data_IF_832985585915
#
_entry.id   IF_832985585915
#
_cell.length_a   1.000
_cell.length_b   1.000
_cell.length_c   1.000
_cell.angle_alpha   90.00
_cell.angle_beta   90.00
_cell.angle_gamma   90.00
#
_symmetry.space_group_name_H-M   'P 1'
#
loop_
_entity.id
_entity.type
_entity.pdbx_description
1 polymer ?
#
# COMPACT_ATOMS: atom_id res chain seq x y z
N UNK A 1 20.13 8.79 -38.73
CA UNK A 1 19.63 7.43 -38.45
C UNK A 1 21.01 7.13 -37.39
N UNK A 2 22.15 7.40 -36.94
CA UNK A 2 22.82 7.24 -36.18
C UNK A 2 22.36 7.54 -34.61
N UNK A 3 21.67 8.96 -34.99
CA UNK A 3 21.69 9.77 -33.50
C UNK A 3 20.93 8.73 -32.50
N UNK A 4 19.73 8.09 -33.17
CA UNK A 4 18.39 7.46 -32.63
C UNK A 4 19.17 6.52 -31.78
N UNK A 5 19.80 5.52 -32.37
CA UNK A 5 20.57 4.26 -31.78
C UNK A 5 21.64 4.16 -30.72
N UNK A 6 21.97 5.47 -30.63
CA UNK A 6 22.68 5.92 -29.53
C UNK A 6 21.80 5.88 -28.04
N UNK A 7 20.43 6.75 -28.12
CA UNK A 7 19.05 6.62 -26.96
C UNK A 7 18.31 5.65 -26.66
N UNK A 8 18.62 4.70 -27.95
CA UNK A 8 18.04 3.37 -27.90
C UNK A 8 19.10 2.45 -26.87
N UNK A 9 20.37 2.44 -27.13
CA UNK A 9 20.97 1.90 -26.45
C UNK A 9 21.67 2.07 -24.99
N UNK A 10 21.68 3.62 -24.72
CA UNK A 10 21.95 4.05 -23.02
C UNK A 10 20.48 3.26 -22.57
N UNK A 11 19.01 3.31 -23.42
CA UNK A 11 17.77 3.10 -22.47
C UNK A 11 17.90 1.35 -22.42
N UNK A 12 18.33 0.71 -23.36
CA UNK A 12 18.99 -0.74 -22.85
C UNK A 12 19.86 -1.03 -22.08
N UNK A 13 20.90 -0.01 -22.11
CA UNK A 13 21.66 -0.16 -20.78
C UNK A 13 21.19 -0.16 -19.49
N UNK A 14 20.74 1.07 -19.41
CA UNK A 14 20.08 1.60 -18.28
C UNK A 14 19.43 0.18 -17.59
N UNK A 15 18.77 -0.35 -18.31
CA UNK A 15 17.21 -1.46 -17.91
C UNK A 15 18.22 -2.30 -17.13
N UNK A 16 19.11 -3.08 -17.24
CA UNK A 16 19.92 -4.06 -17.30
C UNK A 16 20.59 -3.97 -15.39
N UNK A 17 20.27 -2.83 -14.97
CA UNK A 17 21.08 -2.49 -13.45
C UNK A 17 19.47 -2.29 -12.54
N UNK A 18 18.48 -2.47 -12.90
CA UNK A 18 17.35 -2.19 -11.90
C UNK A 18 17.07 -3.27 -11.24
N UNK A 19 17.68 -3.45 -10.16
CA UNK A 19 16.92 -4.27 -9.29
C UNK A 19 16.00 -3.55 -8.32
N UNK A 20 14.89 -4.26 -8.65
CA UNK A 20 13.49 -4.12 -8.21
C UNK A 20 13.16 -4.85 -7.29
N UNK A 21 13.29 -4.65 -5.77
CA UNK A 21 12.91 -5.61 -4.91
C UNK A 21 11.44 -5.24 -4.38
N UNK A 22 10.20 -6.24 -4.48
CA UNK A 22 9.44 -6.36 -4.43
C UNK A 22 9.04 -6.16 -3.14
N UNK A 23 8.03 -5.33 -3.05
CA UNK A 23 7.42 -4.99 -1.66
C UNK A 23 6.05 -5.39 -1.35
N UNK A 24 5.26 -6.48 -1.24
CA UNK A 24 3.53 -6.51 -1.70
C UNK A 24 2.91 -5.77 -0.36
N UNK A 25 1.85 -5.44 -1.35
CA UNK A 25 1.32 -4.05 -1.17
C UNK A 25 1.85 -2.80 -0.38
N UNK A 26 2.77 -1.96 -1.03
CA UNK A 26 3.43 -1.26 -0.30
C UNK A 26 2.57 0.22 0.12
N UNK A 27 1.47 0.35 -0.50
CA UNK A 27 0.40 2.04 -0.36
C UNK A 27 -0.89 1.08 -0.71
N UNK A 28 -1.84 1.42 -0.14
CA UNK A 28 -2.80 1.54 -0.43
C UNK A 28 -4.09 2.66 0.11
N UNK A 29 -4.68 3.51 -0.84
CA UNK A 29 -5.39 4.76 -0.71
C UNK A 29 -7.23 4.27 -0.36
N UNK A 30 -7.54 4.99 0.03
CA UNK A 30 -9.03 4.78 0.48
C UNK A 30 -10.06 5.10 -0.77
N UNK A 31 -9.83 6.14 -1.58
CA UNK A 31 -10.28 6.22 -2.67
C UNK A 31 -10.12 4.67 -3.66
N UNK A 32 -9.03 4.72 -3.96
CA UNK A 32 -8.61 2.85 -4.75
C UNK A 32 -9.20 1.92 -4.44
N UNK A 33 -9.05 1.16 -2.82
CA UNK A 33 -9.32 0.31 -1.97
C UNK A 33 -10.86 0.25 -2.47
N UNK A 34 -11.95 1.66 -2.03
CA UNK A 34 -13.39 1.91 -2.46
C UNK A 34 -13.57 0.92 -3.79
N UNK A 35 -12.66 1.72 -4.57
CA UNK A 35 -12.89 1.45 -5.93
C UNK A 35 -12.86 -0.24 -6.45
N UNK A 36 -12.14 -1.12 -5.69
CA UNK A 36 -12.40 -2.16 -5.60
C UNK A 36 -10.83 -2.37 -6.57
N UNK A 37 -10.02 -1.90 -6.39
CA UNK A 37 -8.81 -1.71 -7.47
C UNK A 37 -8.76 -1.32 -9.04
N UNK A 38 -10.31 -0.96 -9.29
CA UNK A 38 -10.06 -0.30 -10.12
C UNK A 38 -9.86 0.96 -10.76
N UNK A 39 -9.03 1.67 -9.75
CA UNK A 39 -8.24 2.89 -10.00
C UNK A 39 -7.44 2.89 -10.69
N UNK A 40 -6.65 2.06 -11.41
CA UNK A 40 -5.45 2.09 -12.27
C UNK A 40 -5.86 2.45 -13.29
N UNK A 41 -7.13 1.89 -13.69
CA UNK A 41 -7.92 3.08 -15.36
C UNK A 41 -8.21 4.11 -15.26
N UNK A 42 -8.24 4.55 -13.99
CA UNK A 42 -8.98 6.19 -13.66
C UNK A 42 -8.61 6.64 -12.76
N UNK A 43 -7.40 6.55 -12.86
CA UNK A 43 -5.65 7.16 -12.17
C UNK A 43 -6.00 8.91 -13.07
N UNK A 44 -6.42 9.63 -11.48
CA UNK A 44 -6.42 11.10 -11.71
C UNK A 44 -5.96 12.07 -10.48
N UNK A 45 -5.46 11.24 -9.85
CA UNK A 45 -5.10 12.24 -8.59
C UNK A 45 -3.70 11.75 -7.90
N UNK A 46 -3.47 12.14 -6.55
CA UNK A 46 -2.55 11.39 -5.65
C UNK A 46 -1.44 10.19 -5.70
N UNK A 47 -2.72 9.22 -5.86
CA UNK A 47 -2.61 8.35 -5.41
C UNK A 47 -2.62 7.31 -7.20
N UNK A 48 -2.40 7.98 -7.95
CA UNK A 48 -1.38 7.90 -9.30
C UNK A 48 -0.26 7.46 -9.37
N UNK A 49 0.76 7.88 -8.08
CA UNK A 49 1.74 7.31 -7.85
C UNK A 49 2.03 6.29 -7.25
N UNK A 50 0.97 5.58 -7.00
CA UNK A 50 0.94 4.34 -6.39
C UNK A 50 0.39 3.01 -7.56
N UNK A 51 -0.74 3.47 -8.11
CA UNK A 51 -1.04 2.88 -9.43
C UNK A 51 -1.13 3.35 -10.23
N UNK A 52 -0.87 4.04 -11.16
CA UNK A 52 -0.95 4.60 -12.52
C UNK A 52 -0.11 5.83 -12.77
N UNK A 53 1.18 6.02 -12.72
CA UNK A 53 1.69 7.29 -13.35
C UNK A 53 1.62 8.00 -14.40
N UNK A 54 0.69 7.43 -15.52
CA UNK A 54 0.22 8.06 -16.76
C UNK A 54 -1.37 8.75 -16.15
N UNK A 55 -1.78 8.78 -15.19
CA UNK A 55 -2.93 9.44 -14.82
C UNK A 55 -2.82 10.39 -14.69
N UNK A 56 -1.15 10.88 -13.93
CA UNK A 56 -0.97 12.19 -13.86
C UNK A 56 -1.07 13.41 -15.02
N UNK A 57 -1.29 12.95 -15.95
CA UNK A 57 -2.01 13.86 -16.74
C UNK A 57 -3.46 13.72 -17.20
N UNK A 58 -3.83 13.56 -16.36
CA UNK A 58 -5.69 13.53 -16.00
C UNK A 58 -6.09 14.67 -14.79
N UNK A 59 -4.60 14.86 -14.05
CA UNK A 59 -5.21 15.46 -12.72
C UNK A 59 -5.34 17.28 -13.45
N UNK A 60 -6.18 17.74 -13.31
CA UNK A 60 -6.98 19.05 -13.59
C UNK A 60 -7.07 20.29 -12.96
N UNK A 61 -6.86 19.69 -11.63
CA UNK A 61 -6.43 20.40 -10.61
C UNK A 61 -5.32 20.39 -9.83
N UNK A 62 -4.34 21.43 -9.02
CA UNK A 62 -3.58 21.43 -8.13
C UNK A 62 -3.84 21.23 -7.01
N UNK A 63 -3.67 20.20 -6.00
CA UNK A 63 -3.59 19.82 -4.74
C UNK A 63 -2.66 19.27 -3.93
N UNK A 64 -2.77 19.58 -2.67
CA UNK A 64 -1.94 19.21 -1.68
C UNK A 64 -2.51 18.86 -0.37
N UNK A 65 -1.92 18.14 -0.32
CA UNK A 65 -2.16 17.18 1.57
C UNK A 65 -1.03 17.32 1.84
N UNK A 66 -1.39 18.60 3.42
CA UNK A 66 0.08 17.82 4.42
C UNK A 66 -0.02 17.33 5.70
N UNK A 67 -1.46 17.32 6.06
CA UNK A 67 -1.72 16.47 7.26
C UNK A 67 -3.18 15.41 6.88
N UNK A 68 -2.60 14.32 6.43
CA UNK A 68 -3.86 12.87 5.86
C UNK A 68 -3.71 12.07 6.60
N UNK A 69 -4.07 12.01 7.39
CA UNK A 69 -3.69 10.63 8.55
C UNK A 69 -4.84 9.55 7.84
N UNK A 70 -4.23 8.44 7.77
CA UNK A 70 -4.99 6.98 7.32
C UNK A 70 -4.92 6.07 8.29
N UNK A 71 -6.03 5.35 8.68
CA UNK A 71 -6.41 4.67 9.77
C UNK A 71 -6.81 3.09 8.37
N UNK A 72 -6.30 2.08 8.68
CA UNK A 72 -6.99 0.75 8.62
C UNK A 72 -7.34 -0.23 9.27
N UNK A 73 -7.86 -1.06 9.60
CA UNK A 73 -8.55 -2.29 10.47
C UNK A 73 -9.27 -2.98 9.21
N UNK A 74 -8.57 -4.72 9.23
CA UNK A 74 -9.18 -5.52 8.66
C UNK A 74 -10.37 -5.87 8.95
N UNK A 75 -11.71 -6.37 8.24
CA UNK A 75 -12.92 -6.77 8.94
C UNK A 75 -12.76 -7.61 9.49
N UNK A 76 -11.88 -8.84 9.67
CA UNK A 76 -11.95 -9.33 11.12
C UNK A 76 -11.37 -9.10 12.17
N UNK A 77 -10.42 -7.63 12.21
CA UNK A 77 -10.30 -7.57 13.39
C UNK A 77 -11.22 -6.32 14.23
N UNK A 78 -11.89 -5.79 13.12
CA UNK A 78 -12.84 -5.24 13.75
C UNK A 78 -13.99 -6.31 14.43
N UNK A 79 -14.25 -7.43 13.60
CA UNK A 79 -15.30 -8.44 14.00
C UNK A 79 -14.56 -8.81 15.53
N UNK A 80 -13.18 -9.56 15.43
CA UNK A 80 -13.06 -9.40 17.00
C UNK A 80 -12.98 -8.45 17.62
N UNK A 81 -13.02 -7.44 18.19
CA UNK A 81 -12.82 -6.25 18.43
C UNK A 81 -14.16 -6.64 19.06
N UNK A 82 -14.85 -6.49 18.66
CA UNK A 82 -16.81 -6.14 18.71
C UNK A 82 -17.25 -7.72 19.48
N UNK A 83 -16.75 -9.08 19.12
CA UNK A 83 -17.20 -10.11 19.44
C UNK A 83 -16.83 -10.07 21.12
N UNK A 84 -14.98 -9.74 21.21
CA UNK A 84 -14.33 -9.97 22.52
C UNK A 84 -15.05 -8.65 23.20
N UNK A 85 -15.69 -7.70 23.02
CA UNK A 85 -16.53 -6.82 24.02
C UNK A 85 -18.03 -7.48 24.58
N UNK A 86 -18.45 -8.24 23.82
CA UNK A 86 -19.70 -8.64 23.62
C UNK A 86 -19.25 -10.61 24.70
N UNK A 87 -18.46 -10.85 24.67
CA UNK A 87 -18.22 -11.97 24.92
C UNK A 87 -18.24 -12.00 26.88
N UNK A 88 -18.94 -12.83 27.52
CA UNK A 88 -18.07 -13.33 28.95
C UNK A 88 -16.98 -13.40 28.90
N UNK A 89 -15.55 -13.29 29.18
CA UNK A 89 -14.73 -14.16 29.52
C UNK A 89 -14.17 -15.20 30.85
N UNK A 90 -15.61 -15.00 31.58
CA UNK A 90 -15.64 -15.81 32.53
C UNK A 90 -15.83 -17.57 32.44
N UNK A 91 -17.00 -17.43 30.94
CA UNK A 91 -17.65 -18.27 30.66
C UNK A 91 -16.85 -19.25 29.64
N UNK A 92 -15.89 -20.26 29.76
CA UNK A 92 -15.19 -21.51 29.17
C UNK A 92 -15.75 -21.31 27.44
N UNK A 93 -16.90 -21.75 27.44
CA UNK A 93 -17.24 -21.93 25.83
C UNK A 93 -17.68 -20.60 25.18
N UNK A 94 -17.89 -19.59 25.65
CA UNK A 94 -17.61 -18.45 24.75
C UNK A 94 -16.84 -18.04 24.59
N UNK A 95 -15.32 -18.20 25.25
CA UNK A 95 -13.99 -18.01 25.28
C UNK A 95 -13.24 -18.93 23.76
N UNK A 96 -13.86 -20.29 24.21
CA UNK A 96 -13.70 -21.00 23.34
C UNK A 96 -14.20 -21.03 21.75
N UNK A 97 -15.01 -20.75 21.39
CA UNK A 97 -15.73 -20.05 20.27
C UNK A 97 -15.30 -18.87 19.74
N UNK A 98 -14.89 -17.96 20.30
CA UNK A 98 -14.22 -16.55 20.01
C UNK A 98 -12.60 -17.16 19.37
N UNK A 99 -12.25 -17.74 19.92
CA UNK A 99 -11.31 -18.69 20.08
C UNK A 99 -10.90 -19.53 18.46
N UNK A 100 -11.58 -19.87 18.25
CA UNK A 100 -11.84 -20.94 17.15
C UNK A 100 -12.11 -19.65 15.47
N UNK A 101 -13.00 -18.89 15.97
CA UNK A 101 -13.64 -17.89 15.09
C UNK A 101 -12.25 -17.14 14.48
N UNK A 102 -11.43 -16.89 15.29
CA UNK A 102 -10.50 -16.14 14.84
C UNK A 102 -8.59 -16.69 14.88
N UNK A 103 -8.85 -18.43 15.05
CA UNK A 103 -7.66 -19.02 14.60
C UNK A 103 -7.59 -18.98 12.78
N UNK A 104 -6.52 -18.47 12.35
CA UNK A 104 -5.94 -18.43 10.77
C UNK A 104 -6.51 -17.52 10.44
N UNK A 105 -7.09 -16.51 10.88
CA UNK A 105 -7.61 -15.33 10.10
C UNK A 105 -6.23 -14.09 10.27
N UNK A 106 -6.69 -13.67 9.14
CA UNK A 106 -5.72 -11.80 9.27
C UNK A 106 -6.04 -11.13 9.84
N UNK A 107 -5.37 -10.60 11.30
CA UNK A 107 -6.01 -9.44 12.18
C UNK A 107 -4.84 -8.30 11.29
N UNK A 108 -5.35 -7.10 10.40
CA UNK A 108 -4.43 -6.45 9.67
C UNK A 108 -5.45 -5.16 10.43
N UNK A 109 -3.79 -4.06 10.88
CA UNK A 109 -4.18 -2.80 11.18
C UNK A 109 -3.05 -2.33 10.53
N UNK A 110 -3.12 -0.56 9.87
CA UNK A 110 -1.99 0.12 9.39
C UNK A 110 -2.51 1.52 9.71
N UNK A 111 -1.53 2.44 10.69
CA UNK A 111 -1.63 3.80 10.06
C UNK A 111 -0.43 4.63 9.05
N UNK A 112 -1.10 5.51 8.79
CA UNK A 112 -0.18 6.09 7.21
C UNK A 112 -0.33 7.63 7.50
N UNK A 113 0.56 8.03 7.03
CA UNK A 113 0.34 9.41 6.42
C UNK A 113 1.05 10.09 4.61
N UNK A 114 0.34 10.59 4.03
CA UNK A 114 0.79 10.55 2.87
C UNK A 114 0.91 12.66 2.57
N UNK A 115 2.01 13.19 3.23
CA UNK A 115 1.94 14.41 2.49
C UNK A 115 2.63 14.47 1.26
N UNK A 116 1.87 15.31 0.24
CA UNK A 116 1.92 15.33 -0.93
C UNK A 116 1.58 16.52 -1.91
N UNK A 117 1.92 16.94 -2.87
CA UNK A 117 1.63 17.76 -3.81
C UNK A 117 1.88 17.09 -5.27
N UNK A 118 0.14 17.56 -5.61
CA UNK A 118 0.25 16.54 -6.94
C UNK A 118 -0.50 18.33 -7.79
N UNK A 119 -0.18 17.61 -9.45
CA UNK A 119 -0.66 18.85 -10.60
C UNK A 119 -0.47 17.99 -11.58
N UNK A 120 -1.05 18.78 -13.00
CA UNK A 120 -1.44 18.17 -13.74
C UNK A 120 0.15 17.76 -14.28
N UNK A 121 0.05 16.75 -14.96
CA UNK A 121 1.76 15.48 -15.43
C UNK A 121 2.84 15.48 -14.04
N UNK A 122 2.40 16.11 -12.72
CA UNK A 122 3.60 15.84 -11.77
C UNK A 122 3.15 15.22 -10.45
N UNK A 123 3.67 14.77 -9.69
CA UNK A 123 3.07 14.73 -8.05
C UNK A 123 4.50 14.25 -7.60
N UNK A 124 4.64 14.78 -6.36
CA UNK A 124 5.67 14.20 -5.49
C UNK A 124 4.87 14.09 -3.96
N UNK A 125 5.82 13.06 -3.17
CA UNK A 125 5.13 12.71 -1.88
C UNK A 125 5.71 12.17 -1.61
N UNK A 126 5.60 11.99 0.18
CA UNK A 126 5.90 11.42 1.49
C UNK A 126 5.16 10.39 1.99
N UNK A 127 5.71 9.18 2.14
CA UNK A 127 5.07 8.33 2.84
C UNK A 127 5.24 8.01 4.24
N UNK A 128 4.78 8.00 5.38
CA UNK A 128 4.93 7.32 6.17
C UNK A 128 3.73 6.13 6.72
N UNK A 129 4.62 4.93 6.96
CA UNK A 129 3.19 3.94 7.62
C UNK A 129 3.69 3.11 8.39
N UNK A 130 3.09 2.62 9.07
CA UNK A 130 3.20 1.68 10.29
C UNK A 130 2.21 0.44 9.63
N UNK A 131 2.72 -0.39 9.58
CA UNK A 131 1.44 -2.15 9.62
C UNK A 131 1.48 -2.74 10.70
N UNK A 132 0.89 -3.33 11.24
CA UNK A 132 1.06 -4.77 11.49
C UNK A 132 -0.06 -5.84 11.68
N UNK A 133 0.33 -6.82 11.19
CA UNK A 133 -0.33 -8.36 10.81
C UNK A 133 0.15 -8.98 11.80
N UNK A 134 -1.22 -9.79 12.28
CA UNK A 134 -1.15 -10.93 13.07
C UNK A 134 -1.95 -11.58 12.68
N UNK A 135 -1.36 -13.20 13.21
CA UNK A 135 -1.89 -14.28 12.53
C UNK A 135 -2.13 -15.30 13.64
N UNK A 136 -2.92 -16.10 14.42
CA UNK A 136 -2.96 -16.78 15.21
C UNK A 136 -3.22 -18.05 14.25
N UNK A 137 -2.44 -18.97 14.96
CA UNK A 137 -2.41 -20.28 14.66
C UNK A 137 -2.87 -21.42 15.22
N UNK A 138 -3.23 -22.51 15.29
CA UNK A 138 -3.05 -24.11 15.79
C UNK A 138 -3.58 -23.94 17.31
N UNK A 139 -5.17 -24.45 17.42
CA UNK A 139 -5.41 -24.34 18.66
C UNK A 139 -4.98 -25.50 20.15
N UNK A 140 -4.00 -26.63 19.24
CA UNK A 140 -3.17 -27.57 20.00
C UNK A 140 -1.81 -26.94 20.50
N UNK A 141 -1.55 -26.25 19.90
CA UNK A 141 0.24 -25.51 20.27
C UNK A 141 0.02 -23.64 20.21
N UNK A 142 -0.46 -23.06 20.52
CA UNK A 142 -0.91 -21.76 20.27
C UNK A 142 0.52 -21.52 19.19
N UNK A 143 0.52 -20.59 18.56
CA UNK A 143 1.71 -19.80 17.51
C UNK A 143 1.07 -18.71 17.43
N UNK A 144 1.68 -17.58 17.12
CA UNK A 144 0.84 -16.58 16.88
C UNK A 144 2.30 -15.87 15.65
N UNK A 145 2.04 -15.73 14.21
CA UNK A 145 3.25 -15.05 13.53
C UNK A 145 2.50 -13.47 13.71
N UNK A 146 3.37 -12.53 14.12
CA UNK A 146 3.32 -11.37 14.49
C UNK A 146 4.48 -10.67 13.18
N UNK A 147 3.68 -9.84 12.40
CA UNK A 147 4.30 -8.66 11.40
C UNK A 147 4.28 -7.71 11.54
N UNK A 148 5.14 -7.21 11.74
CA UNK A 148 5.05 -5.77 12.00
C UNK A 148 6.19 -4.63 11.35
N UNK A 149 5.69 -3.79 10.24
CA UNK A 149 6.68 -3.03 9.89
C UNK A 149 6.28 -1.51 9.43
N UNK A 150 7.19 -0.78 9.92
CA UNK A 150 7.67 0.16 9.35
C UNK A 150 7.81 1.24 8.27
N UNK A 151 7.68 1.47 7.56
CA UNK A 151 7.80 1.71 6.51
C UNK A 151 7.87 3.49 6.01
N UNK A 152 9.25 4.37 5.22
CA UNK A 152 9.47 5.36 5.48
C UNK A 152 9.71 5.42 3.74
N UNK A 153 8.93 6.50 2.95
CA UNK A 153 9.50 6.60 1.44
C UNK A 153 8.83 8.26 0.80
N UNK A 154 10.11 8.16 -0.39
CA UNK A 154 9.32 9.40 -1.26
C UNK A 154 9.20 9.19 -2.60
N UNK A 155 8.17 9.96 -3.20
CA UNK A 155 7.52 9.51 -4.26
C UNK A 155 7.71 10.72 -5.02
N UNK A 156 8.10 10.38 -6.47
CA UNK A 156 7.99 11.53 -7.63
C UNK A 156 7.72 10.61 -9.06
N UNK A 157 6.38 11.25 -9.62
CA UNK A 157 5.95 10.81 -10.42
C UNK A 157 5.74 12.08 -11.58
N UNK A 158 5.67 11.76 -13.19
CA UNK A 158 5.82 12.63 -13.96
C UNK A 158 4.31 11.46 -15.17
N UNK A 159 3.92 12.17 -15.91
CA UNK A 159 3.09 11.85 -17.01
C UNK A 159 2.34 12.75 -17.86
N UNK A 160 2.69 12.10 -19.16
CA UNK A 160 2.21 12.97 -20.27
C UNK A 160 1.10 12.14 -21.62
N UNK A 161 0.60 13.06 -21.96
CA UNK A 161 -0.58 12.47 -22.85
C UNK A 161 0.08 13.18 -24.52
N UNK A 162 -0.12 12.16 -25.53
CA UNK A 162 0.08 12.07 -26.46
C UNK A 162 -1.42 11.68 -27.35
N UNK A 163 -0.99 12.36 -28.99
CA UNK A 163 -2.10 12.60 -29.91
C UNK A 163 -3.71 12.72 -29.23
N UNK A 164 -3.70 13.73 -28.99
CA UNK A 164 -5.05 14.31 -28.09
C UNK A 164 -5.44 13.23 -26.95
N UNK A 165 -4.35 12.66 -26.03
CA UNK A 165 -4.60 12.33 -25.28
C UNK A 165 -4.93 10.70 -25.06
N UNK A 166 -5.29 9.93 -26.45
CA UNK A 166 -5.40 9.09 -26.87
C UNK A 166 -4.36 7.92 -26.51
N UNK A 167 -3.06 8.18 -26.03
CA UNK A 167 -1.82 7.66 -25.55
C UNK A 167 -1.40 8.49 -24.32
N UNK A 168 -1.14 7.79 -23.67
CA UNK A 168 -1.14 8.36 -22.30
C UNK A 168 0.31 7.68 -21.60
N UNK A 169 1.58 8.27 -21.15
CA UNK A 169 3.04 7.37 -21.08
C UNK A 169 3.37 8.23 -19.26
N UNK A 170 3.50 7.27 -18.10
CA UNK A 170 4.05 8.04 -17.14
C UNK A 170 5.06 7.19 -16.37
N UNK A 171 6.13 7.84 -15.38
CA UNK A 171 7.16 7.31 -15.14
C UNK A 171 7.14 7.74 -13.82
N UNK A 172 7.27 6.51 -12.49
CA UNK A 172 7.52 7.06 -10.77
C UNK A 172 8.50 6.32 -10.04
N UNK A 173 9.23 7.44 -9.66
CA UNK A 173 10.23 6.81 -8.70
C UNK A 173 10.18 6.72 -7.62
N UNK A 174 10.38 5.45 -6.53
CA UNK A 174 9.95 5.65 -5.27
C UNK A 174 11.68 5.41 -4.97
N UNK A 175 11.85 5.98 -3.52
CA UNK A 175 12.70 5.40 -2.41
C UNK A 175 12.24 4.76 -1.57
N UNK A 176 12.49 3.80 -0.97
CA UNK A 176 11.66 3.23 -0.14
C UNK A 176 12.66 2.57 1.10
N UNK A 177 12.41 3.10 2.26
CA UNK A 177 12.77 2.23 3.48
C UNK A 177 11.95 1.79 4.25
N UNK A 178 11.94 0.02 4.49
CA UNK A 178 11.26 -0.27 5.59
C UNK A 178 12.14 -1.37 6.40
N UNK A 179 11.48 -1.02 7.96
CA UNK A 179 12.31 -2.15 9.04
C UNK A 179 11.08 -2.79 9.43
N UNK A 180 11.30 -4.63 9.43
CA UNK A 180 10.17 -5.37 9.53
C UNK A 180 10.82 -6.08 10.68
N UNK A 181 9.97 -6.08 11.28
CA UNK A 181 10.05 -7.07 12.26
C UNK A 181 9.11 -8.23 12.29
N UNK A 182 9.75 -9.12 11.92
CA UNK A 182 8.46 -10.88 11.85
C UNK A 182 9.33 -11.94 12.93
N UNK A 183 8.15 -12.68 13.86
CA UNK A 183 8.57 -12.88 15.11
C UNK A 183 7.44 -13.86 15.31
N UNK A 184 7.61 -14.89 15.26
CA UNK A 184 6.76 -16.23 15.58
C UNK A 184 6.66 -16.57 16.74
N UNK A 185 5.73 -16.18 17.89
CA UNK A 185 5.40 -16.44 19.12
C UNK A 185 4.78 -17.93 19.71
N UNK A 186 5.56 -18.37 20.39
CA UNK A 186 4.90 -19.55 20.94
C UNK A 186 4.46 -19.74 22.06
N UNK A 187 4.12 -20.01 22.13
CA UNK A 187 2.94 -19.71 23.82
C UNK A 187 3.52 -21.37 24.78
#
# INVERSE_FOLDING_TARGET
MKRWAIWTACFLLGASAASARELPRYFQAVRPLGMGGAFTAVADDENALFYNPAGLDKVEHWGMGLVNPLFEAGEKGVDLYRDARDTDFNETTEVTDLLRDYIGEYLHYRAAVFPHFVRHRFALGVLGQVNVNVQPHNVAFPEADVDAAATVGGHLGLGWGFFENKLRIGGAVKYVKAYRLQEVYTA
#
